data_IF_988097627687
#
_entry.id   IF_988097627687
#
_cell.length_a   1.000
_cell.length_b   1.000
_cell.length_c   1.000
_cell.angle_alpha   90.00
_cell.angle_beta   90.00
_cell.angle_gamma   90.00
#
_symmetry.space_group_name_H-M   'P 1'
#
loop_
_entity.id
_entity.type
_entity.pdbx_description
1 polymer ?
#
# COMPACT_ATOMS: atom_id res chain seq x y z
N UNK A 1 14.59 0.60 -10.21
CA UNK A 1 14.09 1.26 -11.89
C UNK A 1 13.72 2.48 -11.63
N UNK A 2 14.93 3.38 -12.60
CA UNK A 2 14.77 4.94 -12.58
C UNK A 2 15.30 5.68 -11.39
N UNK A 3 16.15 5.00 -10.92
CA UNK A 3 16.43 5.21 -9.09
C UNK A 3 15.29 5.98 -7.96
N UNK A 4 13.82 4.68 -8.71
CA UNK A 4 12.80 4.11 -7.60
C UNK A 4 13.35 3.33 -6.77
N UNK A 5 12.65 3.08 -5.54
CA UNK A 5 13.06 1.81 -4.20
C UNK A 5 11.53 1.67 -3.87
N UNK A 6 11.55 0.24 -3.41
CA UNK A 6 10.13 0.16 -3.69
C UNK A 6 10.65 -1.04 -2.02
N UNK A 7 9.73 -1.05 -1.06
CA UNK A 7 10.11 -2.13 -0.15
C UNK A 7 8.87 -2.59 0.22
N UNK A 8 8.65 -3.80 -0.56
CA UNK A 8 7.59 -4.90 -0.65
C UNK A 8 7.57 -5.83 0.80
N UNK A 9 6.20 -5.63 1.64
CA UNK A 9 6.08 -6.38 2.71
C UNK A 9 6.49 -8.24 2.39
N UNK A 10 6.23 -8.74 1.22
CA UNK A 10 6.56 -10.36 0.91
C UNK A 10 6.68 -10.27 -0.39
N UNK A 11 7.55 -10.69 -0.65
CA UNK A 11 8.04 -10.69 -2.38
C UNK A 11 8.52 -12.32 -2.68
N UNK A 12 7.90 -13.23 -2.88
CA UNK A 12 7.85 -14.64 -3.16
C UNK A 12 8.16 -15.11 -4.85
N UNK A 13 9.27 -15.27 -5.10
CA UNK A 13 9.56 -15.43 -6.69
C UNK A 13 9.70 -17.21 -6.44
N UNK A 14 8.89 -17.74 -7.76
CA UNK A 14 8.93 -18.92 -8.30
C UNK A 14 9.78 -19.02 -9.53
N UNK A 15 10.62 -19.46 -10.07
CA UNK A 15 11.67 -19.13 -11.28
C UNK A 15 10.93 -17.71 -11.96
N UNK A 16 10.49 -17.79 -13.00
CA UNK A 16 9.95 -16.14 -13.72
C UNK A 16 7.97 -15.72 -13.19
N UNK A 17 7.84 -16.38 -12.04
CA UNK A 17 6.28 -16.02 -11.56
C UNK A 17 6.95 -15.21 -10.26
N UNK A 18 6.37 -14.00 -10.08
CA UNK A 18 6.45 -13.08 -8.48
C UNK A 18 5.01 -13.03 -7.90
N UNK A 19 5.35 -13.50 -6.61
CA UNK A 19 3.80 -12.63 -6.08
C UNK A 19 4.15 -11.55 -5.23
N UNK A 20 3.42 -10.57 -5.09
CA UNK A 20 4.03 -8.92 -4.48
C UNK A 20 2.93 -9.60 -3.53
N UNK A 21 3.13 -8.77 -2.42
CA UNK A 21 2.12 -9.08 -1.36
C UNK A 21 1.99 -8.07 0.07
N UNK A 22 1.37 -7.35 -0.40
CA UNK A 22 0.96 -5.62 0.56
C UNK A 22 0.16 -5.91 2.07
N UNK A 23 0.58 -6.31 2.75
CA UNK A 23 0.43 -6.80 4.19
C UNK A 23 -0.38 -4.98 5.02
N UNK A 24 -1.67 -5.39 5.31
CA UNK A 24 -2.55 -4.28 5.79
C UNK A 24 -3.44 -4.58 7.03
N UNK A 25 -3.81 -3.98 7.69
CA UNK A 25 -4.48 -4.34 9.54
C UNK A 25 -5.79 -4.17 9.03
N UNK A 26 -6.09 -3.28 8.29
CA UNK A 26 -7.86 -3.21 7.76
C UNK A 26 -8.19 -4.49 7.66
N UNK A 27 -9.65 -4.55 8.28
CA UNK A 27 -10.19 -5.84 8.25
C UNK A 27 -11.09 -6.46 6.90
N UNK A 28 -10.75 -7.21 6.36
CA UNK A 28 -11.55 -7.93 5.06
C UNK A 28 -12.75 -8.79 5.39
N UNK A 29 -13.81 -9.14 4.56
CA UNK A 29 -14.75 -10.32 4.66
C UNK A 29 -14.64 -11.02 3.39
N UNK A 30 -14.13 -12.33 3.75
CA UNK A 30 -14.25 -13.20 2.64
C UNK A 30 -15.61 -13.93 2.34
N UNK A 31 -16.18 -13.81 2.99
CA UNK A 31 -17.95 -14.17 2.81
C UNK A 31 -18.41 -12.75 2.42
N UNK A 32 -18.21 -12.06 1.97
CA UNK A 32 -19.09 -10.49 1.66
C UNK A 32 -17.51 -9.56 1.38
N UNK A 33 -17.16 -9.80 -0.41
CA UNK A 33 -16.10 -9.31 -0.43
C UNK A 33 -16.72 -7.78 -0.83
N UNK A 34 -15.94 -6.78 -0.41
CA UNK A 34 -16.01 -5.49 -0.54
C UNK A 34 -14.66 -4.61 -0.98
N UNK A 35 -14.38 -4.59 -1.52
CA UNK A 35 -13.27 -3.64 -2.62
C UNK A 35 -13.79 -2.91 -3.85
N UNK A 36 -15.16 -3.45 -3.97
CA UNK A 36 -15.68 -2.60 -5.33
C UNK A 36 -16.73 -1.28 -4.69
N UNK A 37 -16.52 -0.11 -5.14
CA UNK A 37 -17.88 0.82 -4.71
C UNK A 37 -18.65 0.71 -5.57
N UNK A 38 -19.88 1.35 -4.96
CA UNK A 38 -21.12 1.55 -5.40
C UNK A 38 -21.06 2.67 -6.79
N UNK A 39 -20.37 3.20 -6.74
CA UNK A 39 -20.23 4.59 -7.46
C UNK A 39 -18.97 4.51 -8.27
N UNK A 40 -17.70 3.49 -8.17
CA UNK A 40 -16.46 3.85 -8.12
C UNK A 40 -15.92 2.51 -8.48
N UNK A 41 -15.24 1.89 -9.04
CA UNK A 41 -14.46 1.14 -9.37
C UNK A 41 -13.73 0.39 -8.17
N UNK A 42 -13.57 1.29 -7.10
CA UNK A 42 -12.71 0.64 -6.07
C UNK A 42 -12.98 1.40 -4.98
N UNK A 43 -13.35 1.35 -3.53
CA UNK A 43 -13.75 1.47 -2.17
C UNK A 43 -12.48 2.97 -2.41
N UNK A 44 -13.21 4.51 -1.94
CA UNK A 44 -12.46 5.31 -1.34
C UNK A 44 -11.22 4.40 -0.26
N UNK A 45 -11.65 3.98 0.93
CA UNK A 45 -10.70 3.89 1.61
C UNK A 45 -10.63 2.38 1.80
N UNK A 46 -9.91 1.86 0.13
CA UNK A 46 -8.96 1.34 -0.55
C UNK A 46 -8.44 1.22 -1.05
N UNK A 47 -8.95 2.30 -1.67
CA UNK A 47 -8.09 3.09 -2.99
C UNK A 47 -6.49 3.55 -2.88
N UNK A 48 -6.11 4.18 -1.65
CA UNK A 48 -4.92 3.95 -1.33
C UNK A 48 -3.89 2.98 -1.00
N UNK A 49 -4.69 1.86 -0.46
CA UNK A 49 -3.67 0.46 -0.75
C UNK A 49 -3.56 -0.03 -2.00
N UNK A 50 -4.51 -0.12 -2.50
CA UNK A 50 -4.02 0.03 -4.49
C UNK A 50 -3.22 0.28 -4.91
N UNK A 51 -3.45 1.92 -4.87
CA UNK A 51 -2.15 2.55 -5.64
C UNK A 51 -0.79 2.45 -4.54
N UNK A 52 -0.90 2.34 -3.54
CA UNK A 52 0.65 1.61 -2.93
C UNK A 52 0.99 0.51 -3.47
N UNK A 53 0.24 -0.69 -3.52
CA UNK A 53 0.77 -1.88 -4.37
C UNK A 53 0.57 -1.62 -5.73
N UNK A 54 0.19 -0.54 -6.21
CA UNK A 54 0.35 -0.67 -7.81
C UNK A 54 1.82 0.05 -8.10
N UNK A 55 2.17 1.12 -7.34
CA UNK A 55 3.37 1.68 -7.45
C UNK A 55 4.89 0.77 -7.41
N UNK A 56 4.62 0.06 -6.23
CA UNK A 56 5.34 -1.58 -6.09
C UNK A 56 5.35 -2.01 -7.24
N UNK A 57 3.96 -3.05 -7.61
CA UNK A 57 4.09 -3.32 -9.25
C UNK A 57 4.87 -2.68 -10.14
N UNK A 58 4.33 -1.85 -9.94
CA UNK A 58 4.91 -0.91 -11.22
C UNK A 58 6.26 -0.61 -11.45
N UNK A 59 7.04 -0.47 -10.36
CA UNK A 59 8.62 -0.79 -9.76
C UNK A 59 9.33 -2.20 -10.28
N UNK A 60 8.49 -3.34 -9.68
CA UNK A 60 9.04 -4.12 -9.79
C UNK A 60 8.89 -4.62 -11.06
N UNK A 61 7.80 -4.67 -11.95
CA UNK A 61 7.61 -5.16 -13.34
C UNK A 61 8.76 -4.65 -14.38
N UNK A 62 9.17 -3.13 -14.03
CA UNK A 62 10.19 -2.80 -14.70
C UNK A 62 11.26 -3.20 -14.83
N UNK A 63 11.71 -3.45 -13.41
CA UNK A 63 13.13 -4.17 -12.71
C UNK A 63 13.52 -5.02 -13.45
N UNK A 64 12.26 -6.53 -13.13
CA UNK A 64 12.08 -7.56 -13.65
C UNK A 64 11.10 -8.00 -14.93
N UNK A 65 11.64 -7.72 -16.16
CA UNK A 65 10.87 -7.42 -16.91
C UNK A 65 10.36 -8.74 -17.59
N UNK A 66 11.11 -9.61 -17.59
CA UNK A 66 10.95 -11.23 -17.91
C UNK A 66 9.93 -12.20 -16.76
N UNK A 67 9.90 -11.46 -15.85
CA UNK A 67 8.87 -12.23 -14.63
C UNK A 67 7.24 -11.66 -14.86
N UNK A 68 6.48 -12.80 -14.92
CA UNK A 68 4.61 -12.33 -14.29
C UNK A 68 4.38 -12.13 -12.84
N UNK A 69 4.09 -10.66 -12.55
CA UNK A 69 3.76 -10.58 -11.16
C UNK A 69 2.27 -10.57 -11.22
N UNK A 70 1.85 -11.50 -10.01
CA UNK A 70 0.51 -11.42 -9.46
C UNK A 70 0.75 -10.46 -7.97
N UNK A 71 -0.14 -9.49 -7.73
CA UNK A 71 0.01 -8.67 -6.68
C UNK A 71 -1.25 -9.26 -5.98
N UNK A 72 -1.33 -9.02 -4.67
CA UNK A 72 -2.14 -9.55 -4.01
C UNK A 72 -1.93 -8.16 -2.41
N UNK A 73 -3.42 -8.20 -2.10
CA UNK A 73 -3.38 -7.83 -0.20
C UNK A 73 -3.47 -9.08 0.15
N UNK A 74 -2.81 -8.87 1.61
CA UNK A 74 -3.12 -10.05 2.93
C UNK A 74 -3.68 -9.10 4.03
N UNK A 75 -4.35 -9.40 3.99
CA UNK A 75 -5.62 -8.64 5.21
C UNK A 75 -6.45 -9.51 6.52
N UNK A 76 -6.76 -8.93 7.74
CA UNK A 76 -7.80 -10.10 8.63
C UNK A 76 -8.94 -10.55 8.16
N UNK A 77 -9.07 -11.43 7.88
CA UNK A 77 -10.58 -12.04 7.27
C UNK A 77 -11.36 -12.22 8.76
N UNK A 78 -12.43 -10.95 8.78
CA UNK A 78 -13.18 -11.14 9.77
C UNK A 78 -14.80 -11.92 10.16
N UNK A 79 -14.32 -12.81 8.90
CA UNK A 79 -15.52 -13.73 8.46
C UNK A 79 -14.98 -14.97 9.07
N UNK A 80 -13.52 -15.17 9.75
CA UNK A 80 -13.23 -16.25 10.56
C UNK A 80 -12.60 -15.86 11.75
N UNK A 81 -12.78 -16.98 12.78
CA UNK A 81 -12.57 -17.23 13.85
C UNK A 81 -11.29 -18.38 14.29
N UNK A 82 -10.47 -17.71 15.44
CA UNK A 82 -9.18 -17.82 15.19
C UNK A 82 -9.41 -19.69 16.38
N UNK A 83 -9.15 -20.95 15.61
CA UNK A 83 -8.77 -22.39 16.29
C UNK A 83 -7.64 -22.59 17.66
N UNK A 84 -7.64 -21.26 18.14
CA UNK A 84 -6.47 -21.38 19.21
C UNK A 84 -6.78 -19.97 20.34
N UNK A 85 -6.84 -20.12 21.64
CA UNK A 85 -7.22 -19.40 22.45
C UNK A 85 -6.08 -18.82 22.58
N UNK A 86 -5.96 -17.42 22.80
CA UNK A 86 -4.96 -16.61 23.33
C UNK A 86 -3.76 -16.32 21.73
N UNK A 87 -3.69 -16.08 20.45
CA UNK A 87 -3.15 -16.73 19.61
C UNK A 87 -2.62 -15.31 19.44
N UNK A 88 -3.09 -14.38 19.85
CA UNK A 88 -2.65 -12.89 20.08
C UNK A 88 -1.72 -12.62 21.30
N UNK A 89 -1.89 -13.33 21.70
CA UNK A 89 -0.64 -13.48 22.93
C UNK A 89 0.86 -13.86 22.15
N UNK A 90 0.51 -14.48 21.59
CA UNK A 90 2.14 -14.94 21.03
C UNK A 90 2.71 -14.45 20.03
N UNK A 91 2.24 -12.44 19.69
CA UNK A 91 2.87 -11.70 19.08
C UNK A 91 2.89 -10.16 19.80
N UNK A 92 4.29 -9.73 20.04
CA UNK A 92 3.98 -8.73 20.97
C UNK A 92 5.45 -7.78 20.51
N UNK A 93 5.17 -6.58 20.70
CA UNK A 93 5.77 -5.64 20.29
C UNK A 93 7.01 -5.39 20.75
N UNK A 94 8.48 -4.78 20.98
CA UNK A 94 9.14 -4.50 21.73
C UNK A 94 9.87 -3.20 20.91
N UNK A 95 10.63 -2.45 21.87
CA UNK A 95 11.06 -1.61 21.48
C UNK A 95 12.20 -1.21 21.72
N UNK A 96 13.45 -1.21 21.18
CA UNK A 96 14.82 -1.09 21.31
C UNK A 96 15.39 0.10 20.14
N UNK A 97 16.05 0.97 21.37
CA UNK A 97 16.43 2.28 20.78
C UNK A 97 15.65 3.33 20.37
N UNK A 98 14.26 3.14 20.41
CA UNK A 98 13.24 4.19 20.19
C UNK A 98 12.81 3.43 18.47
N UNK A 99 13.18 2.43 18.10
CA UNK A 99 12.47 1.55 17.30
C UNK A 99 11.71 0.10 17.53
N UNK A 100 10.07 0.06 16.91
CA UNK A 100 9.20 -0.86 17.10
C UNK A 100 9.37 -1.69 16.71
N UNK A 101 10.11 -3.22 17.13
CA UNK A 101 10.02 -4.36 16.72
C UNK A 101 8.52 -5.37 16.88
N UNK A 102 8.22 -6.12 15.96
CA UNK A 102 7.01 -7.08 16.36
C UNK A 102 8.11 -8.47 16.68
N UNK A 103 7.88 -9.16 17.35
CA UNK A 103 8.51 -10.34 18.11
C UNK A 103 7.28 -11.19 18.07
N UNK A 104 7.70 -12.34 18.54
CA UNK A 104 6.13 -13.46 18.54
C UNK A 104 7.11 -14.57 19.59
N UNK A 105 6.48 -15.34 20.40
CA UNK A 105 6.69 -17.05 20.92
C UNK A 105 7.34 -17.69 20.27
N UNK A 106 7.88 -18.92 20.71
CA UNK A 106 8.17 -19.97 20.30
C UNK A 106 7.53 -20.63 19.57
N UNK A 107 5.66 -21.05 20.10
CA UNK A 107 5.15 -21.56 19.77
C UNK A 107 4.42 -21.15 18.94
N UNK A 108 4.22 -19.44 18.69
CA UNK A 108 3.57 -18.81 17.28
C UNK A 108 3.63 -19.31 15.99
N UNK A 109 4.98 -19.85 15.78
CA UNK A 109 5.18 -20.60 13.82
C UNK A 109 3.86 -21.73 14.10
N UNK A 110 3.69 -22.94 15.33
CA UNK A 110 2.73 -23.43 14.99
C UNK A 110 1.07 -23.31 15.26
N UNK A 111 1.09 -22.74 16.09
CA UNK A 111 -0.32 -22.11 16.46
C UNK A 111 -0.57 -20.92 14.33
N UNK A 112 0.34 -20.40 14.51
CA UNK A 112 0.14 -19.64 12.67
C UNK A 112 -0.65 -20.50 11.86
N UNK A 113 0.73 -21.58 11.59
CA UNK A 113 -0.24 -22.80 10.63
C UNK A 113 -1.75 -23.03 10.84
N UNK A 114 -1.85 -23.46 12.00
CA UNK A 114 -2.97 -23.51 12.07
C UNK A 114 -4.64 -22.70 11.88
N UNK A 115 -3.75 -21.25 12.71
CA UNK A 115 -5.02 -20.54 11.77
C UNK A 115 -4.80 -19.93 10.43
N UNK A 116 -3.68 -20.21 9.87
CA UNK A 116 -3.57 -19.58 8.74
C UNK A 116 -4.70 -18.96 7.64
N UNK A 117 -5.82 -19.46 7.70
CA UNK A 117 -7.38 -18.92 7.39
C UNK A 117 -7.46 -17.21 7.97
N UNK A 118 -6.85 -16.93 8.86
CA UNK A 118 -6.90 -15.65 9.49
C UNK A 118 -6.85 -14.58 8.91
N UNK A 119 -5.93 -14.93 7.57
CA UNK A 119 -5.37 -13.77 6.78
C UNK A 119 -6.22 -14.24 5.17
N UNK A 120 -6.93 -13.37 4.83
CA UNK A 120 -7.13 -13.45 3.21
C UNK A 120 -6.13 -12.98 2.57
N UNK A 121 -5.89 -13.80 1.36
CA UNK A 121 -4.63 -13.42 0.61
C UNK A 121 -6.14 -12.78 -0.61
N UNK A 122 -5.78 -11.79 -0.59
CA UNK A 122 -6.58 -11.26 -2.12
C UNK A 122 -6.17 -10.74 -3.07
N UNK A 123 -6.27 -11.40 -4.35
CA UNK A 123 -5.93 -11.00 -5.81
C UNK A 123 -6.16 -9.33 -6.12
N UNK A 124 -5.82 -8.75 -6.22
CA UNK A 124 -6.02 -7.20 -6.68
C UNK A 124 -5.59 -6.90 -7.89
N UNK A 125 -4.81 -7.80 -9.22
CA UNK A 125 -4.40 -6.96 -10.13
C UNK A 125 -5.15 -6.27 -11.24
N UNK A 126 -6.94 -7.03 -11.05
CA UNK A 126 -7.87 -6.05 -12.18
C UNK A 126 -7.75 -4.68 -11.24
N UNK A 127 -7.29 -4.70 -10.33
CA UNK A 127 -7.70 -3.12 -9.80
C UNK A 127 -6.04 -2.34 -9.95
N UNK A 128 -4.95 -2.89 -10.16
CA UNK A 128 -3.69 -2.30 -10.51
C UNK A 128 -3.78 -1.91 -12.10
N UNK A 129 -4.68 -2.82 -12.75
CA UNK A 129 -4.73 -2.37 -13.85
C UNK A 129 -5.50 -1.10 -14.44
N UNK A 130 -6.98 -1.19 -13.24
CA UNK A 130 -7.89 0.26 -13.05
C UNK A 130 -6.40 1.78 -12.92
N UNK A 131 -6.03 1.34 -11.64
CA UNK A 131 -4.53 2.51 -11.46
C UNK A 131 -3.85 2.63 -12.21
N UNK A 132 -3.50 2.26 -12.74
CA UNK A 132 -2.34 2.12 -14.08
C UNK A 132 -2.73 2.71 -15.24
N UNK A 133 -4.33 2.54 -15.68
CA UNK A 133 -4.35 2.72 -16.87
C UNK A 133 -5.51 3.97 -17.01
N UNK A 134 -6.13 4.46 -16.02
CA UNK A 134 -6.87 5.76 -15.21
C UNK A 134 -6.56 6.94 -14.69
N UNK A 135 -6.69 7.89 -15.31
CA UNK A 135 -5.92 9.36 -14.68
C UNK A 135 -6.75 9.12 -12.99
N UNK A 136 -5.62 9.04 -12.14
CA UNK A 136 -6.43 9.64 -10.69
C UNK A 136 -6.48 10.95 -10.71
N UNK A 137 -7.85 11.44 -10.75
CA UNK A 137 -8.96 12.40 -10.17
C UNK A 137 -8.65 12.68 -8.58
N UNK A 138 -7.57 13.88 -8.41
CA UNK A 138 -7.63 14.24 -7.13
C UNK A 138 -8.44 15.50 -6.68
N UNK A 139 -9.72 15.53 -5.71
CA UNK A 139 -9.94 17.13 -5.63
C UNK A 139 -9.20 18.11 -6.29
N UNK A 140 -9.97 18.89 -7.10
CA UNK A 140 -9.46 20.07 -7.46
C UNK A 140 -8.35 19.82 -8.07
N UNK A 141 -8.45 18.76 -9.42
CA UNK A 141 -7.23 18.40 -10.17
C UNK A 141 -8.00 18.20 -11.52
N UNK A 142 -7.46 18.98 -12.72
CA UNK A 142 -8.06 18.18 -13.90
C UNK A 142 -7.71 17.24 -14.19
N UNK A 143 -8.13 15.60 -14.90
CA UNK A 143 -8.17 14.99 -15.52
C UNK A 143 -7.11 14.84 -16.36
N UNK A 144 -5.79 14.65 -16.54
CA UNK A 144 -4.56 14.94 -17.53
C UNK A 144 -3.76 14.07 -17.67
N UNK A 145 -3.02 13.90 -18.58
CA UNK A 145 -1.74 12.47 -18.87
C UNK A 145 -0.81 12.80 -17.68
N UNK A 146 -0.59 13.58 -16.71
CA UNK A 146 0.22 13.53 -16.01
C UNK A 146 -0.39 13.11 -14.18
N UNK A 147 -1.65 13.06 -14.78
CA UNK A 147 -2.61 12.16 -13.23
C UNK A 147 -2.00 10.31 -13.34
N UNK A 148 -2.09 9.91 -14.46
CA UNK A 148 -1.31 8.87 -14.58
C UNK A 148 -0.12 7.89 -13.39
N UNK A 149 -0.46 7.25 -12.92
CA UNK A 149 0.59 6.68 -11.75
C UNK A 149 1.88 6.85 -12.49
N UNK A 150 2.08 6.22 -13.81
CA UNK A 150 3.24 5.86 -14.19
C UNK A 150 4.28 7.46 -14.38
N UNK A 151 3.06 8.27 -15.04
CA UNK A 151 3.85 9.50 -15.48
C UNK A 151 4.25 10.63 -14.21
N UNK A 152 3.34 10.59 -12.94
CA UNK A 152 3.22 11.17 -11.73
C UNK A 152 4.77 10.94 -11.48
N UNK A 153 5.46 9.02 -10.98
CA UNK A 153 5.98 8.17 -10.54
C UNK A 153 7.14 9.10 -11.23
N UNK A 154 7.38 9.48 -12.53
CA UNK A 154 8.65 10.02 -13.19
C UNK A 154 8.84 11.22 -12.37
N UNK A 155 7.85 11.97 -12.61
CA UNK A 155 7.76 13.56 -12.10
C UNK A 155 8.31 13.32 -10.70
N UNK A 156 7.94 12.43 -9.97
CA UNK A 156 8.62 12.64 -8.44
C UNK A 156 9.97 12.27 -8.60
N UNK A 157 10.63 11.04 -9.48
CA UNK A 157 11.97 10.89 -9.26
C UNK A 157 12.73 11.64 -9.80
N UNK A 158 12.10 12.69 -10.99
CA UNK A 158 12.96 13.99 -11.56
C UNK A 158 12.79 14.68 -10.31
N UNK A 159 11.75 15.09 -9.76
CA UNK A 159 12.24 16.31 -9.06
C UNK A 159 13.07 16.12 -7.97
N UNK A 160 12.89 14.62 -7.14
CA UNK A 160 13.48 13.85 -6.44
C UNK A 160 15.50 14.16 -6.85
N UNK A 161 15.23 14.16 -7.82
CA UNK A 161 16.86 13.95 -8.22
C UNK A 161 17.56 15.13 -8.76
N UNK A 162 16.58 15.69 -9.45
CA UNK A 162 17.03 17.69 -9.89
C UNK A 162 16.51 18.45 -8.41
N UNK A 163 16.90 18.01 -6.89
CA UNK A 163 16.40 18.69 -5.73
C UNK A 163 15.25 20.15 -6.21
N UNK A 164 14.24 19.62 -6.95
CA UNK A 164 13.47 20.52 -7.35
C UNK A 164 12.47 20.65 -6.58
N UNK A 165 11.69 21.38 -5.88
CA UNK A 165 10.29 21.68 -5.31
C UNK A 165 8.98 21.41 -6.24
N UNK A 166 8.33 20.51 -5.99
CA UNK A 166 6.51 20.15 -6.55
C UNK A 166 5.91 21.13 -5.96
N UNK A 167 5.28 21.86 -6.54
CA UNK A 167 4.05 23.35 -5.58
C UNK A 167 2.85 22.37 -5.63
N UNK A 168 2.10 21.39 -5.02
CA UNK A 168 1.30 21.02 -5.39
C UNK A 168 0.07 22.03 -4.88
N UNK A 169 -1.25 21.67 -5.65
CA UNK A 169 -2.36 22.36 -5.92
C UNK A 169 -3.16 21.83 -4.48
N UNK A 170 -3.23 23.41 -3.76
CA UNK A 170 -4.35 23.16 -2.32
C UNK A 170 -5.75 22.83 -2.83
N UNK A 171 -6.16 21.57 -2.18
CA UNK A 171 -7.53 21.18 -2.08
C UNK A 171 -7.76 20.95 -0.74
N UNK A 172 -9.11 20.30 -0.41
CA UNK A 172 -10.34 19.71 0.68
C UNK A 172 -9.03 19.01 1.62
N UNK A 173 -8.26 17.74 0.82
CA UNK A 173 -7.53 17.08 1.82
C UNK A 173 -5.99 17.71 2.78
N UNK A 174 -6.04 18.86 2.23
CA UNK A 174 -4.54 19.35 2.70
C UNK A 174 -4.93 19.89 4.38
N UNK A 175 -6.07 19.92 4.92
CA UNK A 175 -6.59 20.57 5.99
C UNK A 175 -6.24 18.96 7.04
N UNK A 176 -6.63 18.02 6.29
CA UNK A 176 -5.43 16.53 7.42
C UNK A 176 -4.51 16.50 6.93
N UNK A 177 -3.56 16.89 5.94
CA UNK A 177 -1.87 16.88 5.70
C UNK A 177 -1.19 17.01 6.60
N UNK A 178 -0.42 15.31 6.87
CA UNK A 178 0.63 15.19 7.80
C UNK A 178 1.51 16.59 8.03
N UNK A 179 2.21 17.06 6.52
CA UNK A 179 2.88 18.10 6.52
C UNK A 179 2.06 19.50 6.53
N UNK A 180 0.75 19.76 6.89
CA UNK A 180 0.78 20.98 6.86
C UNK A 180 1.32 21.75 8.46
N UNK A 181 1.95 22.70 8.01
CA UNK A 181 2.44 23.55 8.85
C UNK A 181 1.08 24.04 10.00
N UNK A 182 1.33 23.88 11.17
CA UNK A 182 -0.29 24.31 12.63
C UNK A 182 0.28 25.75 13.05
N UNK A 183 1.49 26.21 12.87
CA UNK A 183 2.04 27.82 13.74
C UNK A 183 2.87 28.36 12.90
N UNK A 184 2.31 29.32 13.15
CA UNK A 184 3.47 30.08 12.36
C UNK A 184 4.69 30.14 12.10
N UNK A 185 5.15 30.18 12.87
CA UNK A 185 6.43 29.50 13.09
C UNK A 185 7.15 28.64 12.49
N UNK A 186 6.67 27.48 11.65
CA UNK A 186 6.50 26.14 10.64
C UNK A 186 6.39 26.45 9.63
N UNK A 187 5.95 28.23 9.31
CA UNK A 187 5.68 28.30 7.74
C UNK A 187 6.76 28.29 6.98
N UNK A 188 7.66 28.19 7.44
CA UNK A 188 8.97 28.23 6.63
C UNK A 188 9.11 26.94 6.13
N UNK A 189 9.29 26.24 6.86
CA UNK A 189 9.44 24.81 6.19
C UNK A 189 8.24 23.86 5.79
N UNK A 190 7.07 24.01 6.36
CA UNK A 190 5.85 23.47 6.11
C UNK A 190 4.98 24.08 4.83
N UNK A 191 4.05 22.97 4.25
CA UNK A 191 3.37 23.63 3.30
C UNK A 191 1.99 24.39 3.77
N UNK A 192 1.37 25.26 3.30
CA UNK A 192 0.04 26.12 3.86
C UNK A 192 -1.19 25.35 3.30
#
# INVERSE_FOLDING_TARGET
>A
FEGLLVRVDIFVKNGNSIELIEVKAKSYDSENPDIEGSRTPIKSDILPYIEDAALQTYVVSNALPKCSINTFLMMPDKSKTATTDGLNQCFFIEEYNGFKEANSTAEAAEQTKENATLLAKVPIDKYIDIVMSKPLVYPGSEANTQNYLPDRVSIWAKAYRDDSRINPQIHKGCSECEFRAIKQETLKSGYH
#
